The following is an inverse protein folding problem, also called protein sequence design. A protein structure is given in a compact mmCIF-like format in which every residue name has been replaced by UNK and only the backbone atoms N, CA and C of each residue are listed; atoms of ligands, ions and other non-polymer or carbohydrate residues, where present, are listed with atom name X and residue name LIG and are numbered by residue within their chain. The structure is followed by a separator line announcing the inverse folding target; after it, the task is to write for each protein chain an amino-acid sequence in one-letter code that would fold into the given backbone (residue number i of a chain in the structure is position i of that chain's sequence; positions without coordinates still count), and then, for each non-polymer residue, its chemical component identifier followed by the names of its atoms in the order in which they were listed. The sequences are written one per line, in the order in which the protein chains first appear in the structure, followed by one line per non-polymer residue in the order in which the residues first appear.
data_IF_969134147540
#
_entry.id   IF_969134147540
#
_cell.length_a   1.000
_cell.length_b   1.000
_cell.length_c   1.000
_cell.angle_alpha   90.00
_cell.angle_beta   90.00
_cell.angle_gamma   90.00
#
_symmetry.space_group_name_H-M   'P 1'
#
loop_
_entity.id
_entity.type
_entity.pdbx_description
1 polymer ?
#
# COMPACT_ATOMS: atom_id res chain seq x y z
N UNK A 1 -26.31 8.93 6.60
CA UNK A 1 -25.23 9.24 6.05
C UNK A 1 -24.40 8.63 6.68
N UNK A 2 -23.42 7.37 5.66
CA UNK A 2 -22.81 6.21 6.19
C UNK A 2 -21.55 6.72 5.56
N UNK A 3 -20.33 7.56 6.14
CA UNK A 3 -19.42 7.82 5.86
C UNK A 3 -18.53 6.66 5.40
N UNK A 4 -18.22 6.71 4.36
CA UNK A 4 -17.47 5.25 3.41
C UNK A 4 -16.18 5.15 4.60
N UNK A 5 -16.47 4.05 5.37
CA UNK A 5 -15.27 3.60 6.32
C UNK A 5 -14.22 3.43 6.01
N UNK A 6 -13.51 3.52 4.46
CA UNK A 6 -12.69 3.29 3.55
C UNK A 6 -11.71 4.52 4.12
N UNK A 7 -12.08 5.83 4.60
CA UNK A 7 -11.56 7.25 4.08
C UNK A 7 -10.92 6.90 5.92
N UNK A 8 -11.20 6.52 7.00
CA UNK A 8 -11.01 6.87 8.02
C UNK A 8 -9.00 5.66 8.45
N UNK A 9 -9.17 5.01 7.33
CA UNK A 9 -8.20 3.78 7.63
C UNK A 9 -7.24 3.63 6.28
N UNK A 10 -7.46 4.84 5.84
CA UNK A 10 -6.83 4.71 4.61
C UNK A 10 -5.11 6.13 4.94
N UNK A 11 -3.87 5.04 4.74
CA UNK A 11 -2.49 5.63 5.12
C UNK A 11 -2.36 6.57 3.21
N UNK A 12 -3.39 6.73 2.48
CA UNK A 12 -2.93 7.63 1.42
C UNK A 12 -3.28 8.93 1.49
N UNK A 13 -2.37 9.95 1.00
CA UNK A 13 -2.33 11.15 1.09
C UNK A 13 -4.18 11.65 1.07
N UNK A 14 -4.55 12.57 1.82
CA UNK A 14 -6.28 13.58 2.03
C UNK A 14 -6.59 13.38 0.56
N UNK A 15 -5.73 14.25 -0.41
CA UNK A 15 -6.45 14.29 -1.75
C UNK A 15 -6.25 13.35 -2.59
N UNK A 16 -5.81 12.53 -2.44
CA UNK A 16 -5.89 11.47 -3.09
C UNK A 16 -6.90 10.25 -2.75
N UNK A 17 -7.24 9.94 -1.45
CA UNK A 17 -8.28 9.72 -0.82
C UNK A 17 -9.41 9.78 -1.36
N UNK A 18 -9.72 11.67 -1.07
CA UNK A 18 -11.01 12.03 -1.77
C UNK A 18 -11.47 11.64 -3.11
N UNK A 19 -9.89 11.56 -4.16
CA UNK A 19 -10.36 11.85 -5.15
C UNK A 19 -10.75 10.36 -5.81
N UNK A 20 -10.07 9.18 -5.32
CA UNK A 20 -10.65 7.68 -5.25
C UNK A 20 -11.88 7.16 -4.66
N UNK A 21 -12.44 8.40 -4.12
CA UNK A 21 -14.04 8.19 -3.86
C UNK A 21 -15.09 8.65 -4.81
N UNK A 22 -14.28 10.13 -5.63
CA UNK A 22 -15.50 10.48 -6.27
C UNK A 22 -15.24 9.58 -7.98
N UNK A 23 -14.55 8.92 -7.75
CA UNK A 23 -14.01 7.72 -9.24
C UNK A 23 -15.21 6.63 -9.12
N UNK A 24 -16.40 7.07 -10.18
CA UNK A 24 -16.96 6.59 -10.51
C UNK A 24 -16.62 4.44 -10.39
N UNK A 25 -17.66 3.60 -10.19
CA UNK A 25 -17.48 1.98 -10.28
C UNK A 25 -17.14 2.18 -11.60
N UNK A 26 -15.91 1.12 -11.80
CA UNK A 26 -15.27 0.60 -13.17
C UNK A 26 -16.35 -0.92 -13.74
N UNK A 27 -16.25 -0.24 -14.93
CA UNK A 27 -17.55 -0.57 -15.60
C UNK A 27 -17.09 -2.26 -16.47
N UNK A 28 -17.40 -3.07 -15.50
CA UNK A 28 -16.89 -4.42 -15.47
C UNK A 28 -16.93 -5.35 -16.81
N UNK A 29 -17.29 -4.85 -17.67
CA UNK A 29 -17.77 -5.67 -19.13
C UNK A 29 -17.56 -4.89 -20.40
N UNK A 30 -17.18 -3.16 -20.10
CA UNK A 30 -16.72 -2.05 -21.19
C UNK A 30 -15.47 -1.63 -21.12
N UNK A 31 -14.49 -1.51 -19.74
CA UNK A 31 -13.40 -0.97 -19.72
C UNK A 31 -12.58 -1.75 -20.43
N UNK A 32 -11.49 -1.04 -21.19
CA UNK A 32 -10.35 -1.76 -21.72
C UNK A 32 -9.57 -2.02 -20.06
N UNK A 33 -8.80 -2.89 -19.89
CA UNK A 33 -8.04 -3.25 -18.40
C UNK A 33 -6.88 -2.36 -18.66
N UNK A 34 -6.17 -2.14 -20.03
CA UNK A 34 -4.83 -1.42 -19.66
C UNK A 34 -4.67 0.10 -20.17
N UNK A 35 -6.15 0.15 -20.14
CA UNK A 35 -6.82 1.96 -20.53
C UNK A 35 -6.63 2.19 -18.99
N UNK A 36 -7.23 1.43 -18.24
CA UNK A 36 -7.08 1.89 -16.99
C UNK A 36 -6.08 1.99 -15.67
N UNK A 37 -5.52 1.12 -16.16
CA UNK A 37 -4.15 0.89 -15.44
C UNK A 37 -3.06 2.18 -16.03
N UNK A 38 -3.12 2.47 -17.59
CA UNK A 38 -2.74 3.40 -17.55
C UNK A 38 -3.26 5.10 -17.04
N UNK A 39 -4.33 4.85 -17.78
CA UNK A 39 -4.80 6.04 -16.69
C UNK A 39 -4.71 6.25 -15.42
N UNK A 40 -4.77 5.38 -14.02
CA UNK A 40 -4.02 5.51 -12.83
C UNK A 40 -3.08 6.01 -12.80
N UNK A 41 -2.19 5.23 -13.23
CA UNK A 41 -0.35 4.98 -13.43
C UNK A 41 -0.47 6.83 -13.15
N UNK A 42 -0.64 7.21 -14.63
CA UNK A 42 -0.55 8.76 -15.29
C UNK A 42 -0.91 9.94 -13.83
N UNK A 43 -1.87 9.40 -13.42
CA UNK A 43 -2.99 10.25 -12.49
C UNK A 43 -2.18 10.04 -11.15
N UNK A 44 -1.72 8.62 -10.66
CA UNK A 44 -0.77 8.41 -9.45
C UNK A 44 0.53 9.77 -9.48
N UNK A 45 1.20 9.78 -10.47
CA UNK A 45 2.31 10.24 -11.06
C UNK A 45 2.00 11.67 -10.98
N UNK A 46 1.17 12.09 -11.82
CA UNK A 46 0.78 13.50 -11.62
C UNK A 46 0.64 14.14 -10.35
N UNK A 47 -0.35 13.34 -9.25
CA UNK A 47 -1.14 13.60 -8.10
C UNK A 47 0.40 13.56 -7.39
N UNK A 48 1.21 12.52 -7.35
CA UNK A 48 2.67 12.56 -6.46
C UNK A 48 3.52 13.72 -7.13
N UNK A 49 3.37 14.75 -7.50
CA UNK A 49 4.24 15.64 -8.31
C UNK A 49 3.72 16.79 -8.00
N UNK A 50 2.45 16.87 -7.85
CA UNK A 50 1.66 18.27 -7.43
C UNK A 50 2.16 17.72 -6.09
N UNK A 51 1.47 17.07 -5.17
CA UNK A 51 1.41 16.88 -3.93
C UNK A 51 3.39 16.91 -2.84
N UNK A 52 4.31 17.36 -3.71
CA UNK A 52 5.69 17.47 -3.38
C UNK A 52 6.06 18.51 -3.63
N UNK A 53 6.46 18.56 -2.37
CA UNK A 53 6.65 20.50 -1.80
C UNK A 53 8.00 20.74 -2.75
N UNK A 54 8.76 19.69 -2.84
CA UNK A 54 10.02 19.73 -3.55
C UNK A 54 9.82 19.11 -5.19
N UNK A 55 9.11 19.74 -5.82
CA UNK A 55 8.87 18.78 -7.06
C UNK A 55 9.68 18.76 -8.26
N UNK A 56 10.58 19.66 -7.92
CA UNK A 56 11.46 20.26 -9.04
C UNK A 56 12.98 19.34 -8.75
N UNK A 57 12.93 18.60 -7.85
CA UNK A 57 13.62 17.80 -7.31
C UNK A 57 13.57 16.44 -7.18
N UNK A 58 12.45 15.83 -7.61
CA UNK A 58 11.95 14.68 -8.25
C UNK A 58 12.26 13.91 -6.44
N UNK A 59 12.29 14.00 -5.57
CA UNK A 59 12.19 13.43 -4.51
C UNK A 59 10.92 11.93 -4.46
N UNK A 60 11.01 11.31 -3.32
CA UNK A 60 10.02 10.55 -2.93
C UNK A 60 9.00 11.31 -1.90
N UNK A 61 7.68 11.27 -2.32
CA UNK A 61 6.47 12.25 -1.59
C UNK A 61 6.86 11.69 -0.50
N UNK A 62 7.12 12.87 1.06
CA UNK A 62 7.50 12.28 2.04
C UNK A 62 6.08 12.45 3.17
N UNK A 63 5.87 11.42 3.84
CA UNK A 63 4.62 10.96 4.66
C UNK A 63 4.46 12.16 5.38
N UNK A 64 3.27 13.10 6.16
CA UNK A 64 3.27 13.62 6.98
C UNK A 64 2.63 13.01 8.13
N UNK A 65 3.79 12.37 8.85
CA UNK A 65 3.16 11.49 10.48
C UNK A 65 1.78 12.68 11.01
N UNK A 66 2.12 13.91 11.33
CA UNK A 66 1.19 14.47 11.91
C UNK A 66 -0.04 13.51 11.45
N UNK A 67 -0.75 13.87 9.94
CA UNK A 67 -1.89 13.47 9.61
C UNK A 67 -1.77 11.67 9.50
N UNK A 68 -0.59 11.01 9.18
CA UNK A 68 -0.65 9.61 8.99
C UNK A 68 -0.59 8.63 10.37
N UNK A 69 -0.39 9.53 11.98
CA UNK A 69 -0.15 8.86 12.94
C UNK A 69 -1.60 8.71 13.60
N UNK A 70 -2.32 9.39 13.16
CA UNK A 70 -3.76 9.29 13.83
C UNK A 70 -4.84 8.48 13.26
N UNK A 71 -4.96 8.33 11.81
CA UNK A 71 -5.18 7.61 11.24
C UNK A 71 -4.48 5.83 10.82
N UNK A 72 -3.00 5.49 11.11
CA UNK A 72 -2.31 4.09 11.53
C UNK A 72 -3.44 3.95 13.00
N UNK A 73 -3.23 4.50 14.21
CA UNK A 73 -3.60 4.05 14.81
C UNK A 73 -5.66 4.05 14.60
N UNK A 74 -6.03 4.59 14.01
CA UNK A 74 -7.65 4.06 13.63
C UNK A 74 -7.28 2.83 12.65
N UNK A 75 -6.88 2.34 12.00
CA UNK A 75 -6.49 1.54 11.48
C UNK A 75 -5.93 0.14 12.38
N UNK A 76 -4.98 0.52 13.17
CA UNK A 76 -5.00 -0.30 14.35
C UNK A 76 -5.99 -1.10 15.21
N UNK A 77 -6.51 0.09 15.67
CA UNK A 77 -8.18 -0.20 16.13
C UNK A 77 -8.87 -1.48 15.26
N UNK A 78 -9.30 -0.60 14.23
CA UNK A 78 -9.84 -1.22 13.22
C UNK A 78 -9.39 -3.19 13.01
N UNK A 79 -8.10 -3.10 12.75
CA UNK A 79 -7.16 -4.45 12.78
C UNK A 79 -7.02 -5.29 14.29
N UNK A 80 -7.60 -4.82 15.40
CA UNK A 80 -7.35 -5.59 16.64
C UNK A 80 -9.39 -5.89 17.16
N UNK A 81 -9.85 -5.63 16.02
CA UNK A 81 -11.27 -6.07 15.93
C UNK A 81 -11.64 -7.62 15.05
N UNK A 82 -10.28 -8.40 14.86
CA UNK A 82 -9.89 -9.79 14.25
C UNK A 82 -9.10 -10.06 14.75
N UNK A 83 -7.84 -9.33 14.99
CA UNK A 83 -6.15 -10.30 15.31
C UNK A 83 -6.07 -10.37 16.82
N UNK A 84 -6.91 -9.24 17.50
CA UNK A 84 -7.08 -8.91 19.12
C UNK A 84 -7.35 -10.13 19.82
N UNK A 85 -8.04 -11.52 19.10
CA UNK A 85 -8.45 -12.66 19.61
C UNK A 85 -6.77 -13.15 20.03
N UNK A 86 -6.15 -12.90 19.41
CA UNK A 86 -4.43 -14.04 19.05
C UNK A 86 -3.85 -13.35 20.12
N UNK A 87 -4.19 -12.08 21.05
CA UNK A 87 -3.41 -11.65 21.87
C UNK A 87 -3.98 -11.69 23.24
N UNK A 88 -2.75 -12.22 24.14
CA UNK A 88 -3.13 -12.74 25.33
C UNK A 88 -4.16 -11.53 26.37
N UNK A 89 -4.65 -11.45 27.30
CA UNK A 89 -6.20 -10.69 27.83
C UNK A 89 -5.07 -9.73 28.76
N UNK A 90 -3.88 -9.90 29.01
CA UNK A 90 -3.15 -9.23 30.25
C UNK A 90 -2.77 -7.81 29.25
N UNK A 91 -2.74 -6.64 30.16
CA UNK A 91 -3.38 -5.06 29.68
C UNK A 91 -2.24 -4.77 28.92
N UNK A 92 -0.69 -5.57 29.31
CA UNK A 92 0.37 -5.04 28.89
C UNK A 92 0.97 -5.61 27.57
N UNK A 93 0.67 -6.65 27.39
CA UNK A 93 0.65 -7.44 25.45
C UNK A 93 -0.40 -6.78 24.87
N UNK A 94 -1.16 -6.02 25.34
CA UNK A 94 -2.89 -5.96 24.58
C UNK A 94 -1.84 -4.34 24.34
N UNK A 95 -1.30 -4.01 24.81
CA UNK A 95 -0.67 -2.26 24.78
C UNK A 95 0.20 -2.53 23.65
N UNK A 96 1.38 -3.72 24.42
CA UNK A 96 2.54 -3.53 23.43
C UNK A 96 2.43 -4.06 22.01
N UNK A 97 1.36 -5.26 21.69
CA UNK A 97 0.78 -5.20 20.17
C UNK A 97 0.08 -3.83 19.74
N UNK A 98 -0.47 -3.15 20.18
CA UNK A 98 -1.36 -1.80 20.12
C UNK A 98 0.09 -0.88 19.53
N UNK A 99 1.05 -0.80 19.66
CA UNK A 99 1.50 0.07 19.54
C UNK A 99 2.81 -1.09 18.53
N UNK A 100 3.07 -2.02 18.50
CA UNK A 100 3.83 -2.99 17.72
C UNK A 100 2.91 -2.28 16.27
N UNK A 101 1.96 -2.88 16.32
CA UNK A 101 0.87 -3.10 14.99
C UNK A 101 1.01 -1.70 14.68
N UNK A 102 1.03 -0.41 15.23
CA UNK A 102 1.04 0.90 14.67
C UNK A 102 2.14 1.50 13.85
N UNK A 103 3.58 0.75 14.85
CA UNK A 103 4.89 0.76 14.03
C UNK A 103 4.69 0.15 12.66
N UNK A 104 4.11 -0.80 12.57
CA UNK A 104 4.25 -1.78 11.46
C UNK A 104 3.05 -1.19 10.00
N UNK A 105 1.90 -0.03 10.74
CA UNK A 105 1.38 0.23 10.06
C UNK A 105 2.13 1.68 8.95
N UNK A 106 2.76 2.70 10.20
CA UNK A 106 3.90 3.11 10.05
C UNK A 106 4.84 3.00 8.46
N UNK A 107 5.36 2.05 9.18
CA UNK A 107 6.16 1.65 8.36
C UNK A 107 5.82 1.23 6.92
N UNK A 108 4.63 0.41 7.10
CA UNK A 108 3.92 -0.09 5.58
C UNK A 108 3.40 1.44 4.99
N UNK A 109 3.17 2.39 5.25
CA UNK A 109 2.53 3.80 5.04
C UNK A 109 4.33 4.48 4.01
N UNK A 110 4.98 4.42 5.09
CA UNK A 110 6.89 5.01 4.26
C UNK A 110 7.14 4.17 2.91
N UNK A 111 6.98 2.59 3.24
CA UNK A 111 6.84 2.03 2.09
C UNK A 111 6.23 2.16 0.68
N UNK A 112 4.54 2.28 1.11
CA UNK A 112 3.48 2.60 0.09
C UNK A 112 4.30 4.05 -0.19
N UNK A 113 4.24 4.96 0.26
CA UNK A 113 4.89 6.71 -0.11
C UNK A 113 5.94 6.35 -1.21
N UNK A 114 6.70 5.80 -1.02
CA UNK A 114 7.95 5.09 -1.81
C UNK A 114 7.69 4.61 -2.97
N UNK A 115 6.61 3.37 -3.28
CA UNK A 115 6.26 2.72 -4.38
C UNK A 115 5.48 3.81 -5.25
N UNK A 116 4.81 5.06 -4.28
CA UNK A 116 3.59 5.57 -4.70
C UNK A 116 4.43 6.45 -5.59
N UNK A 117 5.69 6.99 -5.01
CA UNK A 117 6.49 7.93 -5.62
C UNK A 117 7.42 7.51 -6.96
N UNK A 118 7.19 6.17 -7.26
CA UNK A 118 8.04 5.94 -8.31
C UNK A 118 7.55 5.84 -9.95
N UNK A 119 8.08 6.34 -10.82
CA UNK A 119 7.31 6.06 -12.01
C UNK A 119 6.93 5.10 -12.68
N UNK A 120 7.41 4.07 -12.27
CA UNK A 120 7.05 2.44 -13.02
C UNK A 120 5.77 1.95 -12.55
N UNK A 121 5.12 1.30 -12.98
CA UNK A 121 3.95 0.41 -12.44
C UNK A 121 4.52 -0.97 -11.17
N UNK A 122 3.61 -0.60 -10.51
CA UNK A 122 4.34 -2.08 -9.94
C UNK A 122 2.91 -2.83 -9.34
N UNK A 123 3.15 -4.31 -9.14
CA UNK A 123 1.95 -5.25 -9.01
C UNK A 123 2.41 -5.90 -7.30
N UNK A 124 1.91 -6.38 -6.65
CA UNK A 124 1.99 -7.25 -5.17
C UNK A 124 1.56 -8.65 -5.84
N UNK A 125 2.96 -9.69 -5.75
CA UNK A 125 2.82 -10.90 -5.78
C UNK A 125 3.06 -11.74 -4.56
N UNK A 126 1.98 -12.51 -4.31
CA UNK A 126 2.03 -13.39 -3.12
C UNK A 126 2.32 -15.26 -4.36
N UNK A 127 3.69 -15.52 -3.71
CA UNK A 127 4.40 -16.61 -3.84
C UNK A 127 3.51 -17.89 -2.94
N UNK A 128 3.05 -18.26 -3.04
CA UNK A 128 2.54 -19.71 -2.45
C UNK A 128 3.53 -20.80 -2.29
N UNK A 129 4.36 -20.88 -1.59
CA UNK A 129 5.57 -22.08 -1.55
C UNK A 129 5.35 -22.97 -0.81
N UNK A 130 4.62 -24.59 -1.44
CA UNK A 130 4.24 -25.24 -0.76
C UNK A 130 5.46 -26.22 -0.56
N UNK A 131 6.37 -26.00 0.71
CA UNK A 131 7.07 -26.59 1.45
C UNK A 131 6.88 -27.37 2.40
N UNK A 132 5.86 -28.34 2.18
CA UNK A 132 5.67 -29.53 2.64
C UNK A 132 5.22 -28.91 4.48
N UNK A 133 3.83 -28.47 4.42
CA UNK A 133 3.26 -28.53 5.40
C UNK A 133 3.39 -26.77 6.19
N UNK A 134 4.04 -26.13 5.55
CA UNK A 134 4.13 -25.04 5.54
C UNK A 134 3.87 -23.69 4.65
N UNK A 135 2.82 -22.73 5.08
CA UNK A 135 2.19 -21.94 4.41
C UNK A 135 2.72 -20.79 4.57
N UNK A 136 4.03 -20.31 3.89
CA UNK A 136 4.83 -19.42 3.76
C UNK A 136 4.29 -19.05 2.79
N UNK A 137 4.05 -17.20 2.96
CA UNK A 137 3.07 -16.60 1.84
C UNK A 137 4.68 -15.25 2.08
N UNK A 138 5.21 -15.76 1.01
CA UNK A 138 6.18 -14.59 0.57
C UNK A 138 5.53 -13.28 -0.16
N UNK A 139 5.56 -12.07 0.29
CA UNK A 139 4.85 -10.94 -0.56
C UNK A 139 6.00 -10.40 -1.31
N UNK A 140 6.07 -10.56 -2.25
CA UNK A 140 6.92 -9.52 -3.75
C UNK A 140 6.30 -8.73 -4.08
N UNK A 141 7.54 -7.50 -4.60
CA UNK A 141 6.62 -6.29 -5.51
C UNK A 141 7.62 -6.69 -6.82
N UNK A 142 6.84 -6.79 -7.95
CA UNK A 142 7.02 -6.25 -9.16
C UNK A 142 6.90 -5.35 -10.07
N UNK A 143 8.11 -4.61 -10.19
CA UNK A 143 7.96 -3.72 -11.67
C UNK A 143 6.91 -4.21 -12.80
N UNK A 144 6.30 -3.45 -13.08
CA UNK A 144 5.47 -4.35 -14.57
C UNK A 144 5.64 -3.07 -15.76
N UNK A 145 5.92 -2.03 -15.12
CA UNK A 145 5.80 -1.42 -16.32
C UNK A 145 7.48 -0.49 -16.13
N UNK A 146 7.76 0.36 -17.48
CA UNK A 146 8.76 0.88 -16.73
C UNK A 146 8.26 2.87 -17.08
N UNK A 147 9.42 3.45 -16.82
CA UNK A 147 9.12 4.66 -16.91
C UNK A 147 8.06 5.39 -17.54
N UNK A 148 7.75 4.64 -19.53
CA UNK A 148 7.16 5.20 -20.29
C UNK A 148 5.97 4.46 -20.60
N UNK A 149 5.91 3.63 -19.53
CA UNK A 149 4.91 2.70 -19.60
C UNK A 149 4.94 1.80 -20.36
N UNK A 150 5.92 1.38 -20.78
CA UNK A 150 6.36 0.51 -21.62
C UNK A 150 6.06 -1.09 -20.93
N UNK A 151 5.41 -2.36 -20.76
CA UNK A 151 5.51 -3.49 -20.23
C UNK A 151 7.20 -3.72 -20.44
N UNK A 152 7.88 -4.18 -18.74
CA UNK A 152 8.57 -5.23 -18.41
C UNK A 152 8.31 -6.41 -18.21
N UNK A 153 9.06 -6.93 -18.38
CA UNK A 153 9.83 -8.44 -17.96
C UNK A 153 9.83 -8.26 -16.41
N UNK A 154 8.93 -9.02 -15.58
CA UNK A 154 8.76 -8.84 -14.44
C UNK A 154 9.67 -9.42 -13.75
N UNK A 155 10.70 -8.24 -13.10
CA UNK A 155 11.93 -8.81 -12.31
C UNK A 155 11.21 -8.40 -10.96
N UNK A 156 12.15 -9.66 -10.43
CA UNK A 156 11.61 -9.61 -8.63
C UNK A 156 12.63 -8.25 -8.18
N UNK A 157 11.84 -7.49 -7.43
CA UNK A 157 12.71 -6.58 -6.84
C UNK A 157 13.33 -6.67 -5.25
N UNK A 158 12.08 -7.79 -4.95
CA UNK A 158 12.32 -8.78 -3.50
C UNK A 158 11.45 -9.55 -3.53
N UNK A 159 12.19 -11.04 -2.98
CA UNK A 159 11.34 -12.00 -2.93
C UNK A 159 12.48 -12.80 -2.26
N UNK A 160 12.18 -14.09 -1.18
CA UNK A 160 12.78 -15.08 -0.89
C UNK A 160 13.91 -15.40 -1.79
N UNK A 161 15.59 -15.10 -1.94
CA UNK A 161 16.29 -15.88 -2.22
C UNK A 161 16.36 -16.96 -1.70
N UNK A 162 15.86 -18.10 -3.01
CA UNK A 162 16.17 -19.21 -2.83
C UNK A 162 17.80 -19.88 -3.05
N UNK A 163 18.14 -19.69 -1.81
CA UNK A 163 19.93 -20.15 -1.59
C UNK A 163 19.56 -21.70 -1.94
N UNK A 164 20.20 -22.07 -2.49
CA UNK A 164 20.26 -23.85 -2.93
C UNK A 164 21.34 -23.94 -1.70
N UNK A 165 21.03 -24.60 -0.69
CA UNK A 165 22.19 -25.65 0.08
C UNK A 165 22.34 -26.62 -0.33
#
# INVERSE_FOLDING_TARGET
MLMSTKDALSLLPPSMTAMLQEMPHCEKHLGNPDAMILAFTRWRLLSVFLLNSTRSERGCLVPNEAVIGPRAKQLVAALNKAIGMFVDDDKDSRHEQEEHLQDVALECAKLGYVVLSQPSAYVYRFACFDVRKEIVVCPGLDKVTDERGAQCIARVISGPGVHEL
#
